data_IF_864167715642
#
_entry.id   IF_864167715642
#
_cell.length_a   1.000
_cell.length_b   1.000
_cell.length_c   1.000
_cell.angle_alpha   90.00
_cell.angle_beta   90.00
_cell.angle_gamma   90.00
#
_symmetry.space_group_name_H-M   'P 1'
#
loop_
_entity.id
_entity.type
_entity.pdbx_description
1 polymer ?
#
# COMPACT_ATOMS: atom_id res chain seq x y z
N UNK A 1 8.97 -20.07 -7.23
CA UNK A 1 7.79 -19.65 -7.42
C UNK A 1 7.30 -19.11 -6.06
N UNK A 2 7.03 -17.42 -7.11
CA UNK A 2 6.40 -16.95 -5.85
C UNK A 2 5.55 -16.98 -5.15
N UNK A 3 5.27 -17.09 -3.69
CA UNK A 3 3.83 -17.08 -2.94
C UNK A 3 2.88 -15.68 -3.14
N UNK A 4 1.77 -16.20 -4.07
CA UNK A 4 1.09 -15.12 -3.87
C UNK A 4 -0.06 -15.59 -2.85
N UNK A 5 -0.14 -14.63 -1.71
CA UNK A 5 -0.41 -14.64 -0.29
C UNK A 5 -1.92 -13.81 -0.80
N UNK A 6 -3.11 -14.27 -0.30
CA UNK A 6 -4.20 -13.17 -0.30
C UNK A 6 -4.27 -11.76 0.04
N UNK A 7 -3.12 -11.51 0.29
CA UNK A 7 -2.62 -9.90 1.03
C UNK A 7 -1.97 -9.44 -0.43
N UNK A 8 -1.51 -10.06 -1.21
CA UNK A 8 -1.23 -8.90 -2.74
C UNK A 8 -2.53 -8.74 -3.52
N UNK A 9 -3.17 -9.42 -2.85
CA UNK A 9 -5.08 -9.36 -4.10
C UNK A 9 -6.07 -8.16 -3.37
N UNK A 10 -5.60 -8.14 -1.74
CA UNK A 10 -6.37 -6.95 -1.07
C UNK A 10 -6.53 -5.74 -2.17
N UNK A 11 -5.15 -4.96 -3.03
CA UNK A 11 -5.44 -4.13 -2.97
C UNK A 11 -6.70 -3.88 -4.61
N UNK A 12 -7.17 -5.20 -5.03
CA UNK A 12 -8.04 -5.63 -5.83
C UNK A 12 -9.18 -4.64 -5.74
N UNK A 13 -9.61 -5.10 -3.90
CA UNK A 13 -10.98 -4.83 -3.31
C UNK A 13 -11.24 -3.75 -3.08
N UNK A 14 -10.08 -2.66 -2.83
CA UNK A 14 -10.20 -1.44 -1.89
C UNK A 14 -11.36 -0.65 -2.81
N UNK A 15 -11.54 -0.50 -3.84
CA UNK A 15 -12.57 0.17 -4.84
C UNK A 15 -13.93 -0.24 -4.49
N UNK A 16 -14.42 -1.69 -4.29
CA UNK A 16 -15.94 -2.38 -3.36
C UNK A 16 -16.28 -1.87 -2.06
N UNK A 17 -14.93 -2.34 -1.46
CA UNK A 17 -14.85 -2.25 -0.15
C UNK A 17 -15.39 -0.53 0.52
N UNK A 18 -14.50 0.33 -0.11
CA UNK A 18 -15.09 1.72 -0.09
C UNK A 18 -16.02 2.26 -0.64
N UNK A 19 -17.15 1.81 -0.78
CA UNK A 19 -18.15 2.26 -2.12
C UNK A 19 -18.22 4.18 -1.49
N UNK A 20 -18.44 4.35 -0.72
CA UNK A 20 -18.56 5.91 -0.44
C UNK A 20 -17.14 6.76 -0.75
N UNK A 21 -15.89 6.26 -1.03
CA UNK A 21 -14.82 7.09 -1.58
C UNK A 21 -14.23 6.87 -3.04
N UNK A 22 -14.32 8.06 -3.31
CA UNK A 22 -13.82 8.53 -5.20
C UNK A 22 -12.55 8.37 -5.12
N UNK A 23 -11.65 8.12 -3.97
CA UNK A 23 -10.56 8.14 -4.20
C UNK A 23 -9.83 7.61 -3.27
N UNK A 24 -8.68 6.98 -3.28
CA UNK A 24 -7.23 5.86 -2.21
C UNK A 24 -6.21 6.56 -2.26
N UNK A 25 -5.18 6.48 -1.49
CA UNK A 25 -3.83 6.25 -1.51
C UNK A 25 -3.38 4.88 -1.15
N UNK A 26 -3.21 4.07 -2.29
CA UNK A 26 -2.49 2.25 -1.42
C UNK A 26 -0.65 2.71 -1.29
N UNK A 27 -0.33 2.19 -0.49
CA UNK A 27 0.94 1.59 0.14
C UNK A 27 1.18 0.83 0.37
N UNK A 28 2.34 0.13 -0.21
CA UNK A 28 3.03 -1.41 0.57
C UNK A 28 3.47 -1.29 1.78
N UNK A 29 3.80 -2.01 2.83
CA UNK A 29 4.22 -2.05 4.04
C UNK A 29 5.59 -2.07 4.49
N UNK A 30 6.44 -1.92 3.17
CA UNK A 30 7.73 -1.49 3.41
C UNK A 30 8.51 -0.24 2.79
N UNK A 31 7.98 0.82 3.52
CA UNK A 31 7.59 2.09 2.81
C UNK A 31 8.39 3.04 3.90
N UNK A 32 9.35 4.06 3.63
CA UNK A 32 9.13 5.12 4.39
C UNK A 32 8.62 6.20 3.51
N UNK A 33 7.67 7.20 4.40
CA UNK A 33 7.40 8.61 3.86
C UNK A 33 8.36 9.84 4.61
N UNK A 34 9.07 10.00 4.08
CA UNK A 34 10.22 11.32 4.08
C UNK A 34 9.75 12.78 3.94
N UNK A 35 8.58 12.61 3.16
CA UNK A 35 8.03 14.08 2.81
C UNK A 35 6.53 14.32 2.55
N UNK A 36 6.13 15.57 2.35
CA UNK A 36 4.41 15.39 2.06
C UNK A 36 4.06 14.87 1.06
N UNK A 37 3.09 14.35 1.44
CA UNK A 37 1.99 13.41 0.03
C UNK A 37 1.02 14.16 -0.31
N UNK A 38 0.80 15.36 0.48
CA UNK A 38 -0.58 16.18 -0.43
C UNK A 38 -0.03 16.34 -1.48
N UNK A 39 1.05 16.79 -2.58
CA UNK A 39 0.56 17.28 -4.10
C UNK A 39 0.77 15.69 -4.74
N UNK A 40 0.70 14.42 -4.23
CA UNK A 40 0.08 13.40 -4.51
C UNK A 40 -1.43 13.04 -4.75
N UNK A 41 -1.31 13.36 -3.26
CA UNK A 41 -3.01 12.99 -3.35
C UNK A 41 -4.30 14.49 -3.62
N UNK A 42 -3.60 15.70 -3.96
CA UNK A 42 -4.04 16.30 -5.13
C UNK A 42 -4.32 16.19 -6.56
N UNK A 43 -3.19 15.24 -6.97
CA UNK A 43 -3.40 15.07 -8.55
C UNK A 43 -4.72 14.80 -8.89
N UNK A 44 -5.26 15.23 -9.67
CA UNK A 44 -6.45 14.76 -10.80
C UNK A 44 -5.96 13.43 -11.94
N UNK A 45 -7.10 12.92 -11.32
CA UNK A 45 -7.60 11.76 -12.04
C UNK A 45 -7.89 10.84 -12.91
N UNK A 46 -8.47 12.27 -13.61
CA UNK A 46 -10.00 11.88 -14.78
C UNK A 46 -9.14 11.72 -15.51
N UNK A 47 -10.08 10.50 -16.38
CA UNK A 47 -9.65 9.62 -17.55
C UNK A 47 -8.81 8.24 -17.16
N UNK A 48 -8.11 8.28 -15.82
CA UNK A 48 -7.41 7.56 -15.45
C UNK A 48 -8.21 6.39 -14.46
N UNK A 49 -7.06 5.27 -14.61
CA UNK A 49 -8.14 4.55 -13.47
C UNK A 49 -7.14 4.34 -11.86
N UNK A 50 -6.00 4.56 -12.06
CA UNK A 50 -4.72 4.79 -11.40
C UNK A 50 -3.67 5.53 -11.84
N UNK A 51 -2.56 6.22 -10.83
CA UNK A 51 -1.45 6.83 -11.17
C UNK A 51 -0.60 5.94 -10.14
N UNK A 52 0.85 5.44 -10.56
CA UNK A 52 1.89 4.84 -10.30
C UNK A 52 3.63 5.60 -11.11
N UNK A 53 4.59 5.16 -10.47
CA UNK A 53 5.87 5.50 -10.85
C UNK A 53 6.25 4.74 -12.15
N UNK A 54 6.80 4.88 -13.04
CA UNK A 54 7.08 3.75 -13.45
C UNK A 54 8.50 2.65 -13.17
N UNK A 55 8.51 1.61 -13.31
CA UNK A 55 8.55 0.48 -13.00
C UNK A 55 10.19 0.32 -13.35
N UNK A 56 11.27 1.39 -13.35
CA UNK A 56 12.77 1.27 -14.04
C UNK A 56 13.55 -0.25 -13.80
N UNK A 57 13.19 -0.92 -12.99
CA UNK A 57 13.90 -2.67 -13.13
C UNK A 57 13.04 -3.23 -14.26
N UNK A 58 11.80 -3.71 -14.55
CA UNK A 58 11.12 -3.89 -15.40
C UNK A 58 11.23 -3.88 -16.67
N UNK A 59 12.01 -2.38 -16.56
CA UNK A 59 12.13 -1.17 -18.14
C UNK A 59 13.25 -2.36 -18.43
N UNK A 60 14.57 -2.23 -17.84
CA UNK A 60 15.49 -2.66 -17.77
C UNK A 60 15.71 -4.41 -18.40
N UNK A 61 14.95 -4.66 -17.39
CA UNK A 61 14.93 -6.42 -18.03
C UNK A 61 13.73 -6.42 -19.47
N UNK A 62 13.13 -5.70 -19.77
CA UNK A 62 12.59 -5.27 -21.12
C UNK A 62 11.18 -6.87 -20.81
N UNK A 63 10.95 -6.79 -19.66
CA UNK A 63 9.62 -8.04 -18.92
C UNK A 63 8.53 -7.58 -19.57
N UNK A 64 7.84 -6.25 -20.06
CA UNK A 64 7.13 -5.97 -20.75
C UNK A 64 6.54 -6.75 -21.84
N UNK A 65 7.30 -7.19 -22.76
CA UNK A 65 7.12 -8.12 -23.87
C UNK A 65 6.66 -9.08 -24.04
N UNK A 66 6.87 -10.00 -22.50
CA UNK A 66 6.50 -11.08 -21.71
C UNK A 66 4.89 -11.22 -21.35
N UNK A 67 4.45 -9.97 -21.01
CA UNK A 67 2.96 -9.18 -20.98
C UNK A 67 2.08 -8.76 -22.14
N UNK A 68 2.86 -8.96 -23.35
CA UNK A 68 2.22 -7.92 -24.47
C UNK A 68 2.16 -6.47 -24.55
N UNK A 69 2.63 -5.95 -24.06
CA UNK A 69 2.50 -4.71 -23.94
C UNK A 69 3.22 -3.59 -24.67
N UNK A 70 2.51 -2.71 -24.91
CA UNK A 70 3.45 -1.99 -26.39
C UNK A 70 4.18 -0.75 -26.35
N UNK A 71 4.80 -0.59 -27.19
CA UNK A 71 5.90 0.13 -26.59
C UNK A 71 5.68 1.58 -26.15
N UNK A 72 4.74 1.70 -26.20
CA UNK A 72 3.72 3.15 -25.56
C UNK A 72 3.18 3.01 -24.11
N UNK A 73 2.98 1.47 -24.32
CA UNK A 73 2.26 1.68 -22.93
C UNK A 73 3.18 1.72 -21.62
N UNK A 74 2.66 2.31 -20.16
CA UNK A 74 3.58 2.24 -19.15
C UNK A 74 3.80 0.49 -18.56
N UNK A 75 4.67 0.96 -17.03
CA UNK A 75 4.56 -0.39 -16.69
C UNK A 75 4.55 0.36 -15.25
N UNK A 76 4.21 0.27 -14.08
CA UNK A 76 4.50 1.27 -12.96
C UNK A 76 4.31 -0.08 -11.65
N UNK A 77 5.27 0.34 -11.00
CA UNK A 77 5.47 -0.47 -9.80
C UNK A 77 3.92 -0.24 -8.68
N UNK A 78 3.71 -1.11 -8.16
CA UNK A 78 2.34 -1.41 -7.53
C UNK A 78 2.39 -1.22 -5.73
N UNK A 79 3.67 -0.52 -5.84
CA UNK A 79 3.99 -0.72 -4.17
C UNK A 79 3.14 0.59 -3.74
N UNK A 80 2.93 2.09 -4.64
CA UNK A 80 2.01 2.99 -4.36
C UNK A 80 1.41 3.07 -5.66
N UNK A 81 0.23 3.54 -5.14
CA UNK A 81 -1.06 3.75 -6.00
C UNK A 81 -1.64 4.88 -5.84
N UNK A 82 -1.96 5.72 -6.49
CA UNK A 82 -3.46 6.66 -6.15
C UNK A 82 -4.54 6.12 -7.00
N UNK A 83 -5.42 5.82 -6.55
CA UNK A 83 -6.37 4.98 -7.03
C UNK A 83 -7.73 5.98 -7.14
N UNK A 84 -8.22 5.81 -8.54
CA UNK A 84 -9.85 6.61 -8.88
C UNK A 84 -11.15 5.14 -8.90
N UNK A 85 -11.11 5.47 -7.38
CA UNK A 85 -12.04 4.46 -6.77
C UNK A 85 -13.62 4.63 -7.63
N UNK A 86 -13.81 5.42 -8.06
CA UNK A 86 -15.42 5.67 -8.25
C UNK A 86 -14.96 4.96 -10.36
N UNK A 87 -14.01 5.28 -10.47
CA UNK A 87 -13.88 4.32 -11.99
C UNK A 87 -13.69 3.01 -12.31
N UNK A 88 -12.74 2.90 -11.27
CA UNK A 88 -12.69 1.42 -10.85
C UNK A 88 -13.89 0.40 -10.68
N UNK A 89 -14.60 1.14 -10.00
CA UNK A 89 -16.27 0.24 -9.57
C UNK A 89 -17.01 0.61 -10.47
N UNK A 90 -17.13 1.84 -11.41
CA UNK A 90 -17.74 2.05 -12.62
C UNK A 90 -17.48 1.00 -13.90
N UNK A 91 -15.93 0.68 -13.59
CA UNK A 91 -15.67 -0.19 -15.15
C UNK A 91 -15.37 -1.80 -14.49
N UNK A 92 -15.50 -2.06 -13.54
CA UNK A 92 -15.78 -3.50 -12.55
C UNK A 92 -13.98 -3.72 -12.69
N UNK A 93 -13.59 -3.12 -12.41
CA UNK A 93 -11.87 -3.45 -13.17
C UNK A 93 -11.37 -4.37 -11.46
N UNK A 94 -12.01 -4.67 -10.74
CA UNK A 94 -11.75 -5.52 -9.65
C UNK A 94 -12.01 -7.34 -10.10
N UNK A 95 -12.99 -7.26 -10.57
CA UNK A 95 -13.43 -8.74 -11.56
C UNK A 95 -12.41 -8.55 -12.25
N UNK A 96 -12.45 -7.97 -13.32
CA UNK A 96 -10.74 -8.60 -14.37
C UNK A 96 -10.03 -8.65 -13.85
N UNK A 97 -9.37 -8.00 -13.04
CA UNK A 97 -7.99 -7.85 -12.30
C UNK A 97 -8.02 -9.70 -11.64
N UNK A 98 -9.34 -10.02 -11.01
CA UNK A 98 -9.24 -11.30 -10.43
C UNK A 98 -9.41 -12.47 -11.49
N UNK A 99 -9.93 -11.91 -12.87
CA UNK A 99 -10.24 -13.04 -13.87
C UNK A 99 -8.33 -13.16 -14.46
N UNK A 100 -7.97 -12.08 -14.69
CA UNK A 100 -6.80 -12.23 -15.58
C UNK A 100 -6.02 -12.55 -14.24
N UNK A 101 -5.57 -12.70 -13.23
CA UNK A 101 -4.79 -13.89 -11.85
C UNK A 101 -5.12 -14.99 -12.19
N UNK A 102 -6.50 -15.25 -12.37
CA UNK A 102 -6.62 -16.52 -12.28
C UNK A 102 -6.33 -17.36 -13.77
N UNK A 103 -6.51 -16.28 -14.95
CA UNK A 103 -5.79 -16.93 -16.18
C UNK A 103 -4.29 -17.09 -16.23
N UNK A 104 -3.55 -16.63 -15.55
CA UNK A 104 -2.23 -15.52 -16.13
C UNK A 104 -1.19 -15.93 -14.85
N UNK A 105 -1.83 -16.79 -13.90
CA UNK A 105 -1.07 -17.02 -12.39
C UNK A 105 -0.04 -17.75 -12.67
N UNK A 106 0.56 -18.56 -13.62
CA UNK A 106 1.86 -19.26 -14.47
C UNK A 106 2.81 -18.49 -15.34
N UNK A 107 2.03 -17.34 -16.00
CA UNK A 107 2.78 -16.37 -16.75
C UNK A 107 3.28 -14.82 -16.14
N UNK A 108 2.90 -14.59 -15.34
CA UNK A 108 2.73 -13.35 -14.31
C UNK A 108 3.57 -13.39 -13.15
N UNK A 109 5.23 -13.01 -13.47
CA UNK A 109 5.98 -13.39 -12.27
C UNK A 109 6.12 -12.05 -11.39
N UNK A 110 5.37 -11.12 -11.44
CA UNK A 110 4.93 -9.64 -10.35
C UNK A 110 2.96 -10.02 -10.29
N UNK A 111 2.68 -10.80 -10.70
CA UNK A 111 0.99 -11.22 -10.66
C UNK A 111 0.63 -10.30 -10.10
N UNK A 112 0.08 -9.57 -9.06
CA UNK A 112 -0.59 -8.07 -8.93
C UNK A 112 -0.28 -7.03 -9.72
N UNK A 113 1.49 -6.85 -9.38
CA UNK A 113 1.90 -5.60 -10.31
C UNK A 113 1.37 -5.59 -12.40
N UNK A 114 1.55 -7.24 -12.55
CA UNK A 114 1.75 -7.43 -13.60
C UNK A 114 -0.34 -7.36 -13.84
N UNK A 115 -0.93 -7.85 -13.47
CA UNK A 115 -2.21 -7.71 -13.60
C UNK A 115 -2.85 -6.25 -13.73
N UNK A 116 -2.48 -5.35 -12.79
CA UNK A 116 -2.83 -4.20 -12.73
C UNK A 116 -2.31 -3.23 -13.90
N UNK A 117 -1.26 -3.36 -14.78
CA UNK A 117 -0.47 -3.37 -15.60
C UNK A 117 -1.15 -3.22 -16.60
N UNK A 118 -0.98 -5.14 -16.66
CA UNK A 118 -2.44 -5.38 -18.19
C UNK A 118 -3.77 -4.92 -17.93
N UNK A 119 -4.27 -4.62 -16.90
CA UNK A 119 -5.99 -4.36 -17.19
C UNK A 119 -5.42 -3.08 -17.24
N UNK A 120 -5.24 -1.63 -16.47
CA UNK A 120 -5.19 -1.01 -16.69
C UNK A 120 -4.95 -0.17 -17.99
N UNK A 121 -4.09 -1.04 -18.25
CA UNK A 121 -3.35 0.18 -20.08
C UNK A 121 -4.24 0.61 -20.32
N UNK A 122 -3.50 1.93 -21.05
CA UNK A 122 -3.60 3.50 -21.22
C UNK A 122 -4.41 3.97 -20.91
N UNK A 123 -4.98 3.89 -19.06
CA UNK A 123 -5.62 4.60 -18.04
C UNK A 123 -4.86 4.51 -17.18
N UNK A 124 -3.22 4.48 -17.17
CA UNK A 124 -2.41 4.73 -15.88
C UNK A 124 -1.78 6.24 -15.91
N UNK A 125 -1.75 6.63 -15.12
CA UNK A 125 -0.91 8.08 -15.20
C UNK A 125 0.11 8.42 -14.55
N UNK A 126 1.02 8.20 -15.30
CA UNK A 126 2.58 8.39 -14.65
C UNK A 126 3.00 9.90 -13.63
N UNK A 127 3.52 9.49 -12.48
CA UNK A 127 3.82 10.12 -11.33
C UNK A 127 5.52 10.27 -11.41
N UNK A 128 6.06 11.59 -10.57
CA UNK A 128 7.75 11.25 -10.70
C UNK A 128 8.09 10.35 -9.72
N UNK A 129 9.54 9.98 -9.84
CA UNK A 129 10.08 8.86 -8.99
C UNK A 129 10.44 9.40 -7.92
N UNK A 130 9.72 10.08 -7.11
CA UNK A 130 10.41 10.71 -5.99
C UNK A 130 9.22 10.16 -4.83
N UNK A 131 7.66 9.99 -5.44
CA UNK A 131 6.64 9.24 -4.60
C UNK A 131 6.56 7.85 -4.72
N UNK A 132 7.52 6.97 -5.15
CA UNK A 132 7.82 5.25 -5.17
C UNK A 132 9.51 4.72 -5.57
N UNK A 133 10.19 5.75 -4.94
CA UNK A 133 11.89 5.23 -5.02
C UNK A 133 11.91 4.15 -4.72
N UNK A 134 12.17 3.15 -5.61
CA UNK A 134 12.90 1.88 -5.49
C UNK A 134 13.94 1.44 -4.91
N UNK A 135 14.53 0.46 -4.36
CA UNK A 135 15.70 0.54 -3.76
C UNK A 135 16.32 -0.46 -4.91
N UNK A 136 15.99 -0.69 -5.83
CA UNK A 136 16.25 -1.25 -7.11
C UNK A 136 17.14 0.25 -8.41
N UNK A 137 17.43 1.02 -7.71
CA UNK A 137 17.64 2.32 -8.53
C UNK A 137 19.24 1.85 -7.99
N UNK A 138 20.20 2.48 -8.74
CA UNK A 138 21.23 2.10 -8.51
C UNK A 138 22.52 2.99 -7.82
N UNK A 139 21.88 4.34 -7.55
CA UNK A 139 22.84 5.34 -6.61
C UNK A 139 21.89 5.75 -5.09
N UNK A 140 22.04 5.65 -4.47
CA UNK A 140 22.05 6.12 -3.13
C UNK A 140 23.06 7.01 -2.63
N UNK A 141 22.93 8.28 -2.88
CA UNK A 141 24.08 9.24 -1.88
C UNK A 141 22.55 10.09 -1.03
N UNK A 142 23.17 10.70 0.22
CA UNK A 142 21.97 11.24 1.02
C UNK A 142 21.56 12.44 0.48
N UNK A 143 22.38 13.31 -0.52
CA UNK A 143 21.73 14.20 -1.48
C UNK A 143 20.61 14.04 -2.37
N UNK A 144 20.50 13.13 -2.87
CA UNK A 144 19.83 12.29 -3.82
C UNK A 144 18.27 12.06 -2.93
N UNK A 145 18.39 11.51 -1.40
CA UNK A 145 17.32 10.62 -1.10
C UNK A 145 16.85 12.04 -0.31
N UNK A 146 17.41 12.96 -0.05
CA UNK A 146 16.62 14.45 0.22
C UNK A 146 15.69 15.08 -0.36
N UNK A 147 15.34 14.93 -1.75
CA UNK A 147 14.16 15.10 -2.41
C UNK A 147 13.15 14.37 -2.46
N UNK A 148 13.53 12.61 -2.34
CA UNK A 148 12.84 12.08 -2.14
C UNK A 148 11.74 11.82 -0.98
N UNK A 149 10.16 11.61 -1.75
CA UNK A 149 9.47 11.69 -0.61
C UNK A 149 9.01 10.49 -0.50
N UNK A 150 8.48 8.97 -1.20
CA UNK A 150 8.45 8.04 -0.58
C UNK A 150 9.39 6.87 -0.74
N UNK A 151 10.00 6.37 0.11
CA UNK A 151 10.83 5.41 -0.58
C UNK A 151 10.57 3.97 -0.22
N UNK A 152 10.48 3.11 -1.37
CA UNK A 152 10.23 2.18 -1.05
C UNK A 152 11.49 0.38 -1.27
N UNK A 153 11.22 -0.17 -0.07
CA UNK A 153 12.50 -1.43 0.05
C UNK A 153 11.89 -2.33 -0.47
N UNK A 154 12.03 -2.58 -2.02
CA UNK A 154 11.61 -3.83 -2.80
C UNK A 154 12.91 -4.20 -2.62
N UNK A 155 12.43 -5.88 -2.69
CA UNK A 155 13.19 -7.37 -2.97
C UNK A 155 13.05 -8.04 -1.23
N UNK A 156 13.52 -9.15 -1.34
CA UNK A 156 12.98 -10.11 -0.22
C UNK A 156 14.18 -9.65 1.25
N UNK A 157 15.64 -8.69 0.91
CA UNK A 157 16.22 -8.09 2.22
C UNK A 157 15.68 -6.56 2.90
N UNK A 158 15.39 -6.75 3.66
CA UNK A 158 14.44 -5.07 3.93
C UNK A 158 15.50 -4.57 5.16
N UNK A 159 15.73 -3.38 5.33
CA UNK A 159 16.46 -2.61 6.40
C UNK A 159 16.49 -2.98 7.56
N UNK A 160 15.30 -3.36 8.35
CA UNK A 160 15.30 -4.51 9.76
C UNK A 160 16.38 -5.29 9.47
N UNK A 161 16.68 -6.41 8.47
CA UNK A 161 17.29 -7.40 8.64
C UNK A 161 18.99 -6.92 8.25
N UNK A 162 19.86 -8.09 9.64
CA UNK A 162 20.89 -7.43 9.09
C UNK A 162 21.88 -7.69 8.16
N UNK A 163 21.67 -8.35 7.12
CA UNK A 163 22.11 -8.86 5.98
C UNK A 163 21.86 -7.41 5.12
N UNK A 164 21.13 -6.27 5.33
CA UNK A 164 20.99 -5.72 4.85
C UNK A 164 22.02 -4.19 4.41
N UNK A 165 22.81 -4.21 3.84
CA UNK A 165 24.01 -3.81 3.11
C UNK A 165 24.02 -1.98 2.68
N UNK A 166 22.83 -1.49 2.19
CA UNK A 166 22.63 -0.55 2.07
C UNK A 166 22.54 1.00 3.17
N UNK A 167 23.46 1.46 3.69
CA UNK A 167 23.65 1.79 5.17
C UNK A 167 22.73 3.29 4.81
N UNK A 168 22.51 3.85 4.00
CA UNK A 168 21.92 5.26 3.91
C UNK A 168 20.86 5.04 3.94
N UNK A 169 20.05 4.07 3.19
CA UNK A 169 19.06 3.73 3.19
C UNK A 169 18.51 3.17 4.55
N UNK A 170 19.41 2.33 5.44
CA UNK A 170 18.77 2.04 6.52
C UNK A 170 19.01 2.76 7.37
N UNK A 171 20.56 3.80 7.42
CA UNK A 171 20.00 5.06 8.61
C UNK A 171 18.98 6.04 8.41
N UNK A 172 18.21 6.18 7.41
CA UNK A 172 16.74 6.55 6.79
C UNK A 172 16.15 6.02 7.41
N UNK A 173 15.71 4.53 7.15
CA UNK A 173 15.02 3.74 7.96
C UNK A 173 14.99 3.95 9.80
N UNK A 174 15.96 3.95 9.99
CA UNK A 174 16.29 3.82 11.33
C UNK A 174 15.99 5.34 12.21
N UNK A 175 16.21 6.64 11.34
CA UNK A 175 15.46 7.60 11.45
C UNK A 175 13.84 7.83 11.55
N UNK A 176 13.18 6.98 11.21
CA UNK A 176 12.04 6.86 10.94
C UNK A 176 11.52 5.46 12.34
N UNK A 177 11.70 4.96 12.62
CA UNK A 177 11.78 3.47 13.54
C UNK A 177 12.83 3.83 15.11
N UNK A 178 12.66 4.94 15.08
CA UNK A 178 12.67 5.45 16.63
C UNK A 178 12.34 4.59 17.64
N UNK A 179 13.00 4.66 19.24
CA UNK A 179 12.50 3.97 20.24
C UNK A 179 11.31 4.75 20.95
N UNK A 180 10.89 5.84 20.86
CA UNK A 180 9.77 6.59 21.14
C UNK A 180 8.84 6.22 20.28
N UNK A 181 8.77 5.60 18.64
CA UNK A 181 7.62 5.97 18.08
C UNK A 181 7.67 4.17 17.98
N UNK A 182 8.30 3.45 19.01
CA UNK A 182 8.12 1.93 18.90
C UNK A 182 7.16 2.11 20.09
N UNK A 183 7.23 2.91 21.00
CA UNK A 183 6.25 2.71 21.90
C UNK A 183 4.94 3.32 22.12
N UNK A 184 4.82 4.48 21.34
CA UNK A 184 3.62 4.56 20.23
C UNK A 184 2.67 4.03 19.74
N UNK A 185 3.53 2.95 19.14
CA UNK A 185 3.07 2.00 17.60
C UNK A 185 2.38 0.84 19.00
N UNK A 186 3.49 0.45 19.84
CA UNK A 186 2.84 -0.83 20.52
C UNK A 186 1.76 -0.11 21.27
N UNK A 187 1.13 0.99 21.76
CA UNK A 187 0.27 1.42 22.16
C UNK A 187 -0.99 1.49 21.15
N UNK A 188 -0.58 2.16 20.30
CA UNK A 188 -1.83 1.94 18.90
C UNK A 188 -2.36 0.63 19.02
N UNK A 189 -1.37 -0.19 18.78
CA UNK A 189 -1.63 -1.86 18.10
C UNK A 189 -2.49 -2.43 18.87
N UNK A 190 -2.29 -2.65 20.70
CA UNK A 190 -2.63 -2.68 21.85
C UNK A 190 -4.24 -2.08 21.59
N UNK A 191 -4.62 -1.07 21.74
CA UNK A 191 -5.74 -0.52 21.29
C UNK A 191 -6.26 -0.81 20.03
N UNK A 192 -6.04 -1.00 18.45
CA UNK A 192 -6.83 -1.95 18.16
C UNK A 192 -7.11 -3.03 18.13
N UNK A 193 -5.68 -4.16 19.02
CA UNK A 193 -6.40 -5.32 19.36
C UNK A 193 -7.28 -6.01 20.30
N UNK A 194 -7.62 -4.80 21.20
CA UNK A 194 -8.95 -4.11 22.21
C UNK A 194 -10.31 -3.97 21.60
N UNK A 195 -9.68 -3.09 20.32
CA UNK A 195 -10.99 -2.22 19.46
C UNK A 195 -11.72 -3.93 18.98
N UNK A 196 -10.57 -4.72 18.53
CA UNK A 196 -11.39 -5.73 17.73
C UNK A 196 -12.02 -6.46 18.43
N UNK A 197 -11.75 -6.65 19.53
CA UNK A 197 -11.90 -8.39 21.04
C UNK A 197 -13.79 -7.28 21.25
N UNK A 198 -13.58 -6.32 21.72
CA UNK A 198 -14.61 -5.46 21.45
C UNK A 198 -16.30 -5.73 20.86
N UNK A 199 -15.34 -5.53 19.84
CA UNK A 199 -16.37 -5.36 18.66
C UNK A 199 -16.65 -6.58 18.48
N UNK A 200 -15.71 -8.06 18.50
CA UNK A 200 -16.15 -9.25 18.24
C UNK A 200 -16.94 -9.62 18.93
N UNK A 201 -17.00 -8.98 20.69
CA UNK A 201 -17.80 -9.68 21.61
C UNK A 201 -19.14 -8.78 21.73
N UNK A 202 -19.22 -7.65 21.75
CA UNK A 202 -20.58 -6.91 20.89
C UNK A 202 -21.47 -7.46 20.00
N UNK A 203 -21.07 -8.12 19.13
CA UNK A 203 -21.61 -9.12 17.55
C UNK A 203 -22.18 -10.56 18.13
N UNK A 204 -21.19 -10.96 19.57
CA UNK A 204 -21.65 -12.22 20.10
C UNK A 204 -23.04 -12.26 21.04
N UNK A 205 -23.06 -11.13 21.64
CA UNK A 205 -23.91 -11.01 23.01
C UNK A 205 -24.68 -9.76 22.73
N UNK A 206 -24.41 -9.30 21.34
CA UNK A 206 -25.73 -7.96 20.32
C UNK A 206 -25.80 -6.66 21.85
N UNK A 207 -24.50 -6.93 22.68
CA UNK A 207 -24.68 -5.97 23.53
C UNK A 207 -23.68 -4.58 23.07
N UNK A 208 -24.60 -3.61 22.77
CA UNK A 208 -24.02 -1.95 21.82
C UNK A 208 -23.95 -0.95 23.00
N UNK A 209 -23.46 -1.27 24.49
CA UNK A 209 -22.52 -0.45 25.19
C UNK A 209 -20.99 -1.20 24.76
N UNK A 210 -21.01 -2.25 24.80
CA UNK A 210 -19.38 -2.93 23.92
C UNK A 210 -18.99 -2.05 22.40
N UNK A 211 -20.09 -1.96 21.72
CA UNK A 211 -19.69 -1.75 20.41
C UNK A 211 -19.90 0.29 20.55
N UNK A 212 -20.09 0.56 21.15
CA UNK A 212 -20.12 2.01 21.32
C UNK A 212 -18.54 2.27 22.44
N UNK A 213 -18.07 1.48 23.09
CA UNK A 213 -16.81 1.36 23.15
C UNK A 213 -15.47 0.76 22.22
N UNK A 214 -16.01 0.12 21.94
CA UNK A 214 -15.04 -0.04 20.28
C UNK A 214 -14.63 0.90 19.21
N UNK A 215 -16.47 1.42 19.32
CA UNK A 215 -16.20 2.97 18.04
C UNK A 215 -15.61 4.18 19.09
N UNK A 216 -15.08 4.44 20.34
CA UNK A 216 -14.78 5.22 20.94
C UNK A 216 -13.17 5.03 21.28
N UNK A 217 -12.52 3.96 21.51
CA UNK A 217 -10.96 3.23 21.18
C UNK A 217 -10.63 3.26 19.36
N UNK A 218 -11.39 3.01 18.71
CA UNK A 218 -11.43 3.68 16.70
C UNK A 218 -10.91 4.91 16.82
N UNK A 219 -12.29 5.61 17.05
CA UNK A 219 -11.54 7.48 17.25
C UNK A 219 -10.29 7.51 17.77
N UNK A 220 -9.94 7.32 19.03
CA UNK A 220 -8.82 8.09 19.59
C UNK A 220 -7.77 7.09 18.72
N UNK A 221 -7.82 5.96 18.11
CA UNK A 221 -6.86 5.41 17.72
C UNK A 221 -6.31 5.95 16.23
N UNK A 222 -7.21 6.95 15.24
CA UNK A 222 -7.72 7.96 13.99
C UNK A 222 -7.30 9.01 14.60
N UNK A 223 -6.97 9.66 15.73
CA UNK A 223 -6.89 10.86 16.50
C UNK A 223 -5.53 10.81 16.66
N UNK A 224 -4.76 9.58 17.04
CA UNK A 224 -3.30 9.21 17.15
C UNK A 224 -2.05 9.06 16.38
N UNK A 225 -3.07 7.89 15.24
CA UNK A 225 -2.71 8.11 14.20
C UNK A 225 -1.61 8.95 13.35
N UNK A 226 -0.31 9.30 13.16
CA UNK A 226 0.26 10.86 12.56
C UNK A 226 1.36 9.66 11.58
N UNK A 227 1.75 10.67 10.17
CA UNK A 227 2.69 10.15 8.99
C UNK A 227 3.47 9.70 10.10
N UNK A 228 3.89 9.68 11.29
CA UNK A 228 5.23 9.69 11.74
C UNK A 228 5.11 7.98 11.92
N UNK A 229 3.72 7.43 12.40
CA UNK A 229 3.77 6.19 12.39
C UNK A 229 4.66 5.34 11.40
N UNK A 230 5.58 4.37 11.69
CA UNK A 230 5.65 3.27 10.63
C UNK A 230 5.28 2.62 10.00
N UNK A 231 5.10 2.21 8.82
CA UNK A 231 4.46 1.28 8.06
C UNK A 231 4.50 0.17 8.27
N UNK A 232 4.70 -1.22 9.70
CA UNK A 232 4.59 -2.04 9.64
C UNK A 232 3.44 -3.25 10.19
N UNK A 233 3.24 -3.94 9.50
CA UNK A 233 2.35 -5.00 9.92
C UNK A 233 2.11 -4.88 11.26
N UNK A 234 3.21 -5.11 12.55
CA UNK A 234 3.32 -5.41 13.64
C UNK A 234 2.88 -4.18 14.81
N UNK A 235 2.93 -2.97 14.57
CA UNK A 235 3.44 -2.38 15.33
C UNK A 235 3.35 -1.14 14.30
N UNK A 236 2.48 -1.10 13.03
CA UNK A 236 2.30 0.60 12.90
C UNK A 236 1.05 0.44 11.91
N UNK A 237 1.13 1.39 10.84
CA UNK A 237 0.07 1.80 10.38
C UNK A 237 -0.63 0.93 9.25
N UNK A 238 0.34 -0.53 8.98
CA UNK A 238 -0.19 -1.80 8.41
C UNK A 238 -1.20 -2.47 8.98
N UNK A 239 -0.58 -2.61 10.52
CA UNK A 239 -1.67 -3.23 11.15
C UNK A 239 -3.03 -2.54 11.67
N UNK A 240 -2.42 -1.24 12.17
CA UNK A 240 -3.87 -0.48 12.36
C UNK A 240 -5.03 -0.74 11.18
N UNK A 241 -4.34 -0.23 9.64
CA UNK A 241 -4.96 -0.24 8.78
C UNK A 241 -5.97 -1.65 8.62
N UNK A 242 -5.08 -2.89 8.45
CA UNK A 242 -5.86 -4.05 8.67
C UNK A 242 -6.80 -4.63 9.91
N UNK A 243 -6.63 -3.86 10.68
CA UNK A 243 -7.14 -4.14 11.92
C UNK A 243 -8.79 -2.60 11.75
N UNK A 244 -8.42 -1.77 10.97
CA UNK A 244 -9.88 -1.16 10.82
C UNK A 244 -10.73 -2.09 9.76
N UNK A 245 -10.01 -2.09 8.49
CA UNK A 245 -10.42 -3.11 7.23
C UNK A 245 -11.58 -4.17 8.03
N UNK A 246 -10.29 -5.13 8.95
CA UNK A 246 -11.52 -6.02 9.76
C UNK A 246 -12.42 -5.48 10.47
N UNK A 247 -12.50 -4.67 10.96
CA UNK A 247 -13.88 -4.16 11.72
C UNK A 247 -15.08 -3.43 10.81
N UNK A 248 -14.90 -2.66 9.22
CA UNK A 248 -15.21 -2.44 8.38
C UNK A 248 -16.03 -3.44 7.82
N UNK A 249 -15.36 -4.84 7.06
CA UNK A 249 -15.95 -5.73 7.03
C UNK A 249 -17.06 -6.65 7.61
N UNK A 250 -17.17 -6.26 9.50
CA UNK A 250 -17.83 -6.82 10.39
C UNK A 250 -18.75 -6.37 10.52
N UNK A 251 -18.99 -5.11 10.27
CA UNK A 251 -20.42 -3.59 10.34
C UNK A 251 -21.26 -3.94 9.21
N UNK A 252 -20.45 -4.58 7.98
CA UNK A 252 -21.42 -4.53 6.20
C UNK A 252 -21.90 -6.25 6.83
#
# INVERSE_FOLDING_TARGET
GGYITEHTLYRYAIADLFPNLDKALYLDADLVINGSIEPLWELDLEGYYCAGVDDIFIRRINYRKILELAEKDVYINAGVLLLNLKDLRKDKIQEKLLQHTSIYINRDRYQDQDAINCICKGKIKLIPNIYNFTTSETLHTPEMLSDIIIIHYTGSIKPWHQEYTWLVLKELYCKYNSSMDKIKNRLLSRWMERTIELFQLSQKTNDTELEEEADKLLNKIIDHCSLAVPITYENGLCGIGTGIEYLLQKKL
#
